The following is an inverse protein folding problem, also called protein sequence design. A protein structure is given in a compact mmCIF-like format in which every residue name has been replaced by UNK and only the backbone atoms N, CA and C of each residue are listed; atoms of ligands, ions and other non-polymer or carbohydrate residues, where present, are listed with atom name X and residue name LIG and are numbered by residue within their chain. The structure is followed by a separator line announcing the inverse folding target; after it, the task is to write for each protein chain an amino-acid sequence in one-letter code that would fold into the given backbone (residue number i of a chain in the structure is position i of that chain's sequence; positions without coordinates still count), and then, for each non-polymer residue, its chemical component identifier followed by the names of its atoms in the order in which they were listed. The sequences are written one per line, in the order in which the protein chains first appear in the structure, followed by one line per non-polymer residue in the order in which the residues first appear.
data_IF_213107871962
#
_entry.id   IF_213107871962
#
_cell.length_a   1.000
_cell.length_b   1.000
_cell.length_c   1.000
_cell.angle_alpha   90.00
_cell.angle_beta   90.00
_cell.angle_gamma   90.00
#
_symmetry.space_group_name_H-M   'P 1'
#
loop_
_entity.id
_entity.type
_entity.pdbx_description
1 polymer ?
#
# COMPACT_ATOMS: atom_id res chain seq x y z
N UNK A 1 11.30 -22.71 0.20
CA UNK A 1 10.50 -21.69 1.33
C UNK A 1 10.21 -20.12 0.41
N UNK A 2 9.43 -19.79 0.11
CA UNK A 2 9.17 -18.23 -1.14
C UNK A 2 9.61 -17.66 -0.25
N UNK A 3 10.50 -16.89 -0.56
CA UNK A 3 10.85 -15.55 -0.17
C UNK A 3 9.89 -14.47 -0.61
N UNK A 4 8.56 -14.04 0.25
CA UNK A 4 7.97 -12.44 -0.18
C UNK A 4 8.94 -11.65 -0.44
N UNK A 5 9.35 -11.17 -1.66
CA UNK A 5 10.21 -9.97 -1.78
C UNK A 5 9.54 -8.91 -1.70
N UNK A 6 9.73 -7.78 -1.08
CA UNK A 6 9.07 -6.49 -1.59
C UNK A 6 9.19 -6.01 -2.49
N UNK A 7 7.95 -5.48 -3.42
CA UNK A 7 8.34 -4.85 -4.88
C UNK A 7 8.09 -3.00 -5.17
N UNK A 8 8.60 -2.55 -5.04
CA UNK A 8 8.62 -1.11 -5.32
C UNK A 8 7.90 -1.12 -6.08
N UNK A 9 6.52 -0.59 -6.65
CA UNK A 9 5.80 -0.22 -7.60
C UNK A 9 5.95 1.39 -7.81
N UNK A 10 6.22 2.37 -8.53
CA UNK A 10 6.10 3.80 -9.12
C UNK A 10 4.76 3.95 -9.35
N UNK A 11 4.05 5.27 -8.99
CA UNK A 11 3.18 5.87 -8.80
C UNK A 11 3.03 6.79 -9.56
N UNK A 12 1.99 7.79 -10.23
CA UNK A 12 2.39 8.62 -10.67
C UNK A 12 2.00 10.15 -10.45
N UNK A 13 2.99 10.92 -9.85
CA UNK A 13 2.93 12.11 -9.01
C UNK A 13 1.36 12.92 -8.78
N UNK A 14 1.13 13.34 -8.09
CA UNK A 14 0.12 13.80 -7.60
C UNK A 14 -1.42 13.30 -7.50
N UNK A 15 -1.20 12.05 -8.52
CA UNK A 15 -2.52 11.36 -9.04
C UNK A 15 -2.57 9.50 -8.33
N UNK A 16 -1.43 8.84 -8.17
CA UNK A 16 -1.21 7.68 -7.49
C UNK A 16 -0.25 7.22 -6.73
N UNK A 17 0.23 7.77 -5.47
CA UNK A 17 0.81 7.31 -5.09
C UNK A 17 2.34 6.30 -5.49
N UNK A 18 3.21 5.93 -5.12
CA UNK A 18 4.11 4.98 -5.38
C UNK A 18 4.07 4.19 -4.01
N UNK A 19 4.00 2.53 -4.16
CA UNK A 19 4.01 1.84 -3.59
C UNK A 19 4.45 0.44 -2.98
N UNK A 20 5.23 0.23 -2.01
CA UNK A 20 5.35 -1.34 -1.71
C UNK A 20 4.47 -2.48 -1.82
N UNK A 21 4.64 -3.16 -2.42
CA UNK A 21 3.31 -4.45 -2.57
C UNK A 21 4.63 -5.86 -1.74
N UNK A 22 3.84 -6.35 -0.69
CA UNK A 22 4.86 -7.45 -0.16
C UNK A 22 3.93 -8.59 0.04
N UNK A 23 4.48 -9.84 -0.75
CA UNK A 23 3.78 -10.99 -0.35
C UNK A 23 4.24 -11.86 -1.51
N UNK A 24 3.43 -13.23 -1.70
CA UNK A 24 3.62 -13.86 -3.11
C UNK A 24 2.36 -14.20 -3.73
N UNK A 25 2.69 -13.80 -5.24
CA UNK A 25 1.89 -13.72 -6.36
C UNK A 25 0.68 -15.44 -6.31
N UNK A 26 1.41 -16.51 -5.55
CA UNK A 26 1.12 -17.85 -5.52
C UNK A 26 0.35 -18.10 -4.39
N UNK A 27 -0.95 -18.60 -4.55
CA UNK A 27 -1.71 -18.89 -3.78
C UNK A 27 -3.20 -18.61 -4.00
N UNK A 28 -4.10 -18.99 -3.06
CA UNK A 28 -5.54 -18.59 -3.01
C UNK A 28 -5.84 -16.51 -2.44
N UNK A 29 -5.94 -15.90 -3.41
CA UNK A 29 -6.27 -14.75 -3.87
C UNK A 29 -6.72 -14.00 -2.37
N UNK A 30 -6.44 -14.03 -1.43
CA UNK A 30 -7.20 -13.37 -0.25
C UNK A 30 -6.80 -11.78 -0.44
N UNK A 31 -7.62 -11.04 0.45
CA UNK A 31 -8.08 -9.92 0.10
C UNK A 31 -6.51 -9.30 0.77
N UNK A 32 -6.25 -8.13 0.35
CA UNK A 32 -5.18 -7.01 0.30
C UNK A 32 -5.53 -6.68 1.56
N UNK A 33 -4.22 -6.38 2.44
CA UNK A 33 -4.03 -5.78 3.83
C UNK A 33 -3.65 -4.33 2.91
N UNK A 34 -4.21 -2.95 3.07
CA UNK A 34 -3.39 -1.34 3.00
C UNK A 34 -2.97 -0.92 4.41
N UNK A 35 -1.62 -0.88 4.70
CA UNK A 35 -1.10 -0.42 5.75
C UNK A 35 -0.82 1.43 5.51
N UNK A 36 -1.03 1.96 5.65
CA UNK A 36 -0.88 3.68 5.66
C UNK A 36 0.07 4.13 6.87
N UNK A 37 1.46 4.79 6.44
CA UNK A 37 2.58 4.91 7.53
C UNK A 37 1.50 6.45 8.10
N UNK A 38 2.33 6.82 9.11
CA UNK A 38 1.62 8.05 10.04
C UNK A 38 2.77 8.88 9.52
N UNK A 39 2.32 10.39 10.53
CA UNK A 39 3.06 11.87 10.26
C UNK A 39 4.60 11.61 9.60
N UNK A 40 5.69 10.57 10.15
CA UNK A 40 6.91 10.52 9.84
C UNK A 40 6.93 9.80 8.38
N UNK A 41 5.88 9.31 7.78
CA UNK A 41 6.20 8.82 6.48
C UNK A 41 7.54 7.85 6.53
N UNK A 42 7.43 6.98 7.45
CA UNK A 42 8.62 6.11 7.54
C UNK A 42 8.10 4.66 6.98
N UNK A 43 8.17 4.69 5.42
CA UNK A 43 7.65 3.29 4.96
C UNK A 43 8.83 2.45 4.64
N UNK A 44 9.54 2.74 4.63
CA UNK A 44 11.18 1.93 4.59
C UNK A 44 11.14 1.25 5.48
N UNK A 45 11.03 1.17 6.89
CA UNK A 45 11.07 0.74 8.36
C UNK A 45 9.70 -0.14 8.62
N UNK A 46 8.30 0.67 7.91
CA UNK A 46 7.08 0.01 7.72
C UNK A 46 7.60 -1.42 6.80
N UNK A 47 7.86 -1.37 6.16
CA UNK A 47 8.20 -2.45 5.05
C UNK A 47 8.64 -3.42 5.79
N UNK A 48 9.79 -2.87 6.08
CA UNK A 48 10.93 -4.06 7.24
C UNK A 48 10.30 -4.94 8.07
N UNK A 49 8.94 -4.31 8.86
CA UNK A 49 8.49 -4.58 10.20
C UNK A 49 7.19 -5.18 9.32
N UNK A 50 6.60 -5.47 7.93
CA UNK A 50 5.62 -6.08 7.41
C UNK A 50 5.93 -7.27 7.12
N UNK A 51 7.06 -7.19 6.54
CA UNK A 51 7.95 -7.93 5.49
C UNK A 51 7.49 -10.03 6.20
N UNK A 52 7.64 -10.18 7.03
CA UNK A 52 7.43 -11.37 8.47
C UNK A 52 6.12 -11.71 8.29
N UNK A 53 5.13 -10.54 8.81
CA UNK A 53 3.75 -11.04 8.64
C UNK A 53 3.04 -11.29 7.33
N UNK A 54 3.68 -10.30 6.08
CA UNK A 54 3.06 -11.12 4.83
C UNK A 54 3.31 -12.17 4.41
N UNK A 55 4.66 -13.10 5.01
CA UNK A 55 5.25 -13.89 4.77
C UNK A 55 4.30 -14.71 5.44
N UNK A 56 3.78 -14.61 6.85
CA UNK A 56 3.48 -15.70 8.04
C UNK A 56 1.89 -15.48 7.70
N UNK A 57 0.97 -14.61 7.38
CA UNK A 57 0.15 -14.46 6.95
C UNK A 57 -0.75 -15.26 5.47
N UNK A 58 0.18 -15.15 4.28
CA UNK A 58 -0.05 -15.44 3.15
C UNK A 58 -0.80 -14.22 2.66
N UNK A 59 -1.01 -13.01 2.94
CA UNK A 59 -1.71 -12.37 2.47
C UNK A 59 -0.74 -10.90 1.88
N UNK A 60 -1.20 -10.73 0.33
CA UNK A 60 -1.01 -9.43 -0.09
C UNK A 60 -0.75 -8.21 0.83
N UNK A 61 0.60 -7.19 1.24
CA UNK A 61 0.11 -6.13 1.92
C UNK A 61 0.56 -4.86 0.90
N UNK A 62 -0.03 -4.01 1.05
CA UNK A 62 0.13 -2.84 0.06
C UNK A 62 0.38 -1.80 0.74
N UNK A 63 1.65 -0.82 1.03
CA UNK A 63 1.91 0.14 1.64
C UNK A 63 2.25 1.19 0.61
N UNK A 64 0.93 2.20 0.68
CA UNK A 64 1.47 3.61 -0.49
C UNK A 64 2.07 4.52 0.41
N UNK A 65 3.05 4.84 -0.57
CA UNK A 65 4.19 6.08 0.25
C UNK A 65 3.35 7.13 -0.55
N UNK A 66 2.77 7.78 0.32
CA UNK A 66 2.58 9.09 0.41
C UNK A 66 3.15 10.11 1.00
N UNK A 67 4.42 10.89 0.05
CA UNK A 67 5.58 11.56 0.17
C UNK A 67 5.15 12.61 0.16
N UNK A 68 5.75 13.92 0.96
CA UNK A 68 6.14 14.68 1.35
C UNK A 68 6.06 16.17 0.10
N UNK A 69 6.09 16.09 -1.02
CA UNK A 69 6.49 16.76 -2.32
C UNK A 69 5.33 16.73 -2.97
N UNK A 70 4.50 15.96 -3.04
CA UNK A 70 3.24 15.48 -3.91
C UNK A 70 2.18 14.99 -3.42
N UNK A 71 2.48 14.91 -1.63
CA UNK A 71 1.25 14.77 -0.54
C UNK A 71 1.50 15.06 0.71
N UNK A 72 1.85 16.61 0.84
CA UNK A 72 1.89 17.50 1.81
C UNK A 72 1.05 17.16 3.04
N UNK A 73 -0.44 16.82 2.69
CA UNK A 73 -1.45 16.83 3.72
C UNK A 73 -2.25 15.72 3.70
N UNK A 74 -1.50 14.84 3.20
CA UNK A 74 -2.27 13.38 3.10
C UNK A 74 -3.04 13.20 4.24
N UNK A 75 -2.55 13.18 5.30
CA UNK A 75 -3.92 13.29 6.79
C UNK A 75 -5.65 13.56 6.64
N UNK A 76 -4.91 15.26 5.65
CA UNK A 76 -6.74 15.25 5.89
C UNK A 76 -7.69 15.34 5.14
N UNK A 77 -8.62 14.64 5.26
CA UNK A 77 -10.05 14.28 4.64
C UNK A 77 -10.26 15.25 3.29
N UNK A 78 -10.23 16.73 4.25
CA UNK A 78 -10.89 17.75 3.07
C UNK A 78 -9.46 18.23 3.12
N UNK A 79 -9.02 18.36 1.54
CA UNK A 79 -8.27 18.96 1.03
C UNK A 79 -8.41 19.07 -1.06
N UNK A 80 -7.69 19.66 -1.55
CA UNK A 80 -7.35 20.05 -3.10
C UNK A 80 -6.63 18.33 -3.24
N UNK A 81 -5.96 18.08 -2.56
CA UNK A 81 -5.00 16.74 -2.65
C UNK A 81 -5.39 15.64 -1.83
N UNK A 82 -6.54 15.09 -1.99
CA UNK A 82 -7.50 14.07 -2.04
C UNK A 82 -6.26 12.45 -1.74
N UNK A 83 -5.50 12.49 -1.15
CA UNK A 83 -4.88 11.22 -0.68
C UNK A 83 -5.71 9.78 -0.84
N UNK A 84 -6.58 9.91 -0.09
CA UNK A 84 -8.06 9.29 0.01
C UNK A 84 -8.55 8.21 -1.54
N UNK A 85 -9.13 9.32 -2.39
CA UNK A 85 -8.93 9.04 -4.04
C UNK A 85 -7.96 8.61 -4.51
N UNK A 86 -6.47 9.30 -4.10
CA UNK A 86 -5.03 8.44 -4.54
C UNK A 86 -4.93 7.11 -4.48
N UNK A 87 -5.31 6.72 -3.07
CA UNK A 87 -5.63 5.59 -2.44
C UNK A 87 -6.44 4.49 -3.11
N UNK A 88 -7.55 4.74 -3.69
CA UNK A 88 -8.77 4.23 -4.64
C UNK A 88 -8.07 3.98 -5.57
N UNK A 89 -7.17 4.74 -6.13
CA UNK A 89 -6.52 4.76 -8.01
C UNK A 89 -5.80 4.02 -8.08
N UNK A 90 -4.87 4.22 -6.54
CA UNK A 90 -3.57 2.73 -6.70
C UNK A 90 -4.39 1.55 -6.50
N UNK A 91 -5.75 1.36 -5.82
CA UNK A 91 -6.51 -0.48 -5.40
C UNK A 91 -6.77 -0.75 -6.64
N UNK A 92 -7.10 0.26 -7.51
CA UNK A 92 -7.93 -0.12 -8.88
C UNK A 92 -6.58 -0.67 -9.73
N UNK A 93 -5.72 0.11 -9.98
CA UNK A 93 -4.39 -0.50 -10.65
C UNK A 93 -3.76 -1.64 -10.43
N UNK A 94 -3.78 -1.96 -8.95
CA UNK A 94 -2.87 -3.17 -8.58
C UNK A 94 -4.41 -4.10 -8.81
N UNK A 95 -5.08 -4.05 -8.80
CA UNK A 95 -6.31 -4.84 -9.46
C UNK A 95 -6.21 -5.43 -11.20
N UNK A 96 -5.98 -4.50 -11.06
CA UNK A 96 -5.94 -4.62 -12.93
C UNK A 96 -4.46 -5.24 -13.62
N UNK A 97 -3.72 -4.87 -12.89
CA UNK A 97 -2.11 -5.61 -12.93
C UNK A 97 -2.01 -6.91 -12.02
N UNK A 98 -3.41 -7.49 -11.94
CA UNK A 98 -3.69 -8.79 -11.00
C UNK A 98 -2.57 -8.45 -9.96
N UNK A 99 -2.22 -7.93 -9.17
CA UNK A 99 -1.37 -8.02 -8.17
C UNK A 99 -2.36 -7.96 -7.10
N UNK A 100 -3.08 -7.91 -6.68
CA UNK A 100 -4.11 -8.11 -5.98
C UNK A 100 -5.57 -8.76 -6.37
N UNK A 101 -6.24 -9.26 -5.35
CA UNK A 101 -7.39 -9.97 -5.52
C UNK A 101 -8.63 -8.70 -5.79
N UNK A 102 -9.90 -9.23 -6.72
CA UNK A 102 -10.99 -8.11 -6.41
C UNK A 102 -12.09 -7.65 -5.20
N UNK A 103 -11.22 -8.37 -4.54
CA UNK A 103 -12.41 -8.49 -3.38
C UNK A 103 -12.04 -7.22 -2.27
N UNK A 104 -12.99 -7.00 -1.44
CA UNK A 104 -12.73 -5.98 -0.56
C UNK A 104 -11.37 -5.82 0.06
N UNK A 105 -10.39 -4.86 0.60
CA UNK A 105 -9.50 -4.85 1.16
C UNK A 105 -9.70 -4.62 2.47
N UNK A 106 -8.66 -4.68 3.32
CA UNK A 106 -8.86 -3.98 4.70
C UNK A 106 -7.63 -2.80 4.54
N UNK A 107 -7.74 -2.17 5.31
CA UNK A 107 -7.33 -1.03 5.74
C UNK A 107 -6.73 -0.85 7.63
N UNK A 108 -5.59 -0.82 7.64
CA UNK A 108 -4.82 -0.48 9.02
C UNK A 108 -3.51 1.32 8.94
N UNK A 109 -4.37 1.93 9.10
CA UNK A 109 -3.18 3.57 9.73
C UNK A 109 -2.83 3.17 10.87
N UNK A 110 -1.40 3.74 10.50
CA UNK A 110 -0.30 3.97 12.04
C UNK A 110 -0.62 5.68 12.01
N UNK A 111 -0.99 5.74 13.35
CA UNK A 111 -0.55 7.18 14.21
C UNK A 111 -1.14 9.04 13.13
N UNK A 112 -2.03 8.47 12.25
CA UNK A 112 -2.70 9.38 11.16
C UNK A 112 -4.57 9.53 11.13
#
# INVERSE_FOLDING_TARGET
MDRAVPVFRPGVPGLIPDAWVLGSACGVARPAVVAVHGITRGVEEMVSHLVPRAVATGRTLVVPHFDMAHWPRYQRAACRQRADLALLRLMAELRSEGRISPEPFDLSGFSG
#
